data_IF_334927191651
#
_entry.id   IF_334927191651
#
_cell.length_a   1.000
_cell.length_b   1.000
_cell.length_c   1.000
_cell.angle_alpha   90.00
_cell.angle_beta   90.00
_cell.angle_gamma   90.00
#
_symmetry.space_group_name_H-M   'P 1'
#
loop_
_entity.id
_entity.type
_entity.pdbx_description
1 polymer ?
#
# COMPACT_ATOMS: atom_id res chain seq x y z
N UNK A 1 8.57 -3.11 -13.09
CA UNK A 1 7.29 -2.55 -11.91
C UNK A 1 7.48 -1.10 -12.23
N UNK A 2 6.54 -1.07 -12.40
CA UNK A 2 5.81 0.94 -12.39
C UNK A 2 5.41 1.10 -10.83
N UNK A 3 5.78 2.48 -10.54
CA UNK A 3 5.39 3.51 -9.56
C UNK A 3 4.99 4.41 -9.77
N UNK A 4 3.42 4.37 -9.12
CA UNK A 4 2.93 6.01 -9.68
C UNK A 4 3.24 6.98 -9.11
N UNK A 5 3.85 7.12 -8.03
CA UNK A 5 4.70 8.07 -7.47
C UNK A 5 5.98 8.90 -8.50
N UNK A 6 6.11 8.37 -9.11
CA UNK A 6 6.91 8.73 -10.29
C UNK A 6 5.97 9.34 -11.31
N UNK A 7 5.00 9.55 -11.75
CA UNK A 7 3.93 10.18 -11.99
C UNK A 7 3.81 11.87 -11.37
N UNK A 8 3.92 12.58 -12.26
CA UNK A 8 3.54 14.17 -11.89
C UNK A 8 2.08 14.49 -12.00
N UNK A 9 1.74 15.42 -11.29
CA UNK A 9 0.47 16.01 -11.02
C UNK A 9 -0.06 16.25 -12.70
N UNK A 10 1.03 16.90 -13.35
CA UNK A 10 0.33 17.34 -15.01
C UNK A 10 -0.04 15.86 -15.66
N UNK A 11 0.93 14.40 -15.73
CA UNK A 11 0.30 13.04 -16.00
C UNK A 11 -0.63 12.71 -15.49
N UNK A 12 -1.34 12.95 -14.11
CA UNK A 12 -2.29 12.42 -13.44
C UNK A 12 -4.13 13.61 -13.92
N UNK A 13 -3.37 14.54 -14.80
CA UNK A 13 -4.90 15.44 -14.65
C UNK A 13 -5.94 15.04 -15.94
N UNK A 14 -5.08 14.18 -17.31
CA UNK A 14 -5.39 13.96 -18.55
C UNK A 14 -5.20 12.39 -18.24
N UNK A 15 -6.67 10.94 -18.89
CA UNK A 15 -6.42 10.09 -19.23
C UNK A 15 -5.35 9.65 -20.19
N UNK A 16 -5.48 10.61 -21.45
CA UNK A 16 -4.36 10.52 -22.77
C UNK A 16 -3.02 10.41 -21.64
N UNK A 17 -2.64 11.38 -21.20
CA UNK A 17 -1.65 11.89 -20.79
C UNK A 17 -0.69 10.67 -20.14
N UNK A 18 -1.68 10.27 -18.83
CA UNK A 18 -1.55 9.13 -18.05
C UNK A 18 -1.59 7.76 -19.34
N UNK A 19 -1.87 7.48 -19.79
CA UNK A 19 -2.14 6.32 -20.70
C UNK A 19 -1.18 6.03 -21.57
N UNK A 20 -0.84 7.15 -22.12
CA UNK A 20 0.77 7.48 -22.67
C UNK A 20 2.19 7.45 -21.76
N UNK A 21 2.11 7.78 -20.78
CA UNK A 21 3.29 7.94 -19.73
C UNK A 21 3.09 6.19 -19.38
N UNK A 22 2.07 5.90 -19.03
CA UNK A 22 2.25 4.42 -19.09
C UNK A 22 2.94 3.53 -19.85
N UNK A 23 1.91 3.70 -21.41
CA UNK A 23 3.16 2.44 -22.05
C UNK A 23 4.40 2.91 -22.81
N UNK A 24 5.18 4.23 -22.42
CA UNK A 24 6.23 4.59 -22.43
C UNK A 24 7.06 3.91 -21.24
N UNK A 25 6.72 4.10 -19.75
CA UNK A 25 7.40 3.74 -18.65
C UNK A 25 7.43 2.22 -18.72
N UNK A 26 6.62 1.48 -19.24
CA UNK A 26 6.40 0.25 -19.55
C UNK A 26 7.53 -0.35 -20.44
N UNK A 27 7.52 0.25 -21.80
CA UNK A 27 8.28 0.29 -22.87
C UNK A 27 9.78 0.34 -22.47
N UNK A 28 9.87 0.96 -21.67
CA UNK A 28 11.22 1.36 -21.14
C UNK A 28 11.88 0.26 -20.05
N UNK A 29 10.85 0.04 -19.07
CA UNK A 29 10.95 -1.24 -18.22
C UNK A 29 11.20 -2.40 -19.23
N UNK A 30 10.91 -2.94 -20.33
CA UNK A 30 11.01 -3.91 -20.97
C UNK A 30 12.65 -3.97 -21.42
N UNK A 31 12.87 -2.49 -21.62
CA UNK A 31 14.14 -2.78 -22.76
C UNK A 31 13.77 -2.42 -24.12
N UNK A 32 12.67 -1.86 -24.61
CA UNK A 32 12.28 -1.94 -25.91
C UNK A 32 11.53 -0.36 -26.40
N UNK A 33 11.92 -0.37 -27.30
CA UNK A 33 12.03 1.16 -28.15
C UNK A 33 10.84 1.59 -27.80
N UNK A 34 10.35 3.14 -27.89
CA UNK A 34 8.69 3.33 -27.60
C UNK A 34 8.16 3.34 -29.08
N UNK A 35 7.20 3.19 -29.41
CA UNK A 35 6.08 3.23 -30.16
C UNK A 35 4.91 3.56 -30.31
N UNK A 36 4.76 4.16 -29.14
CA UNK A 36 3.47 4.77 -28.80
C UNK A 36 2.62 5.36 -29.98
N UNK A 37 3.19 6.09 -30.66
CA UNK A 37 2.88 6.75 -31.66
C UNK A 37 2.27 5.82 -32.88
N UNK A 38 3.06 5.06 -32.76
CA UNK A 38 3.15 4.19 -34.30
C UNK A 38 1.90 3.15 -33.95
N UNK A 39 1.16 2.84 -32.75
CA UNK A 39 -0.28 1.88 -32.49
C UNK A 39 -1.11 2.66 -31.85
N UNK A 40 -0.85 4.26 -31.27
CA UNK A 40 -2.12 4.67 -30.84
C UNK A 40 -3.10 5.40 -31.82
N UNK A 41 -4.35 4.76 -31.78
CA UNK A 41 -5.53 5.71 -32.65
C UNK A 41 -6.86 5.97 -31.87
N UNK A 42 -6.99 7.60 -31.70
CA UNK A 42 -7.85 8.10 -30.75
C UNK A 42 -8.62 7.74 -31.35
N UNK A 43 -9.34 7.51 -32.45
CA UNK A 43 -10.73 7.42 -33.20
C UNK A 43 -10.89 6.28 -32.36
N UNK A 44 -10.48 4.68 -32.20
CA UNK A 44 -10.82 4.16 -31.22
C UNK A 44 -10.91 3.92 -30.00
N UNK A 45 -10.97 5.04 -28.99
CA UNK A 45 -11.04 5.46 -27.80
C UNK A 45 -9.81 5.16 -26.98
N UNK A 46 -9.48 5.83 -25.80
CA UNK A 46 -8.34 5.97 -24.98
C UNK A 46 -7.60 4.62 -24.43
N UNK A 47 -8.99 4.35 -23.67
CA UNK A 47 -8.47 2.35 -23.42
C UNK A 47 -8.52 1.49 -24.85
N UNK A 48 -9.13 1.84 -25.67
CA UNK A 48 -8.84 0.60 -26.57
C UNK A 48 -7.54 0.94 -27.49
N UNK A 49 -6.63 1.94 -27.41
CA UNK A 49 -5.69 2.42 -28.52
C UNK A 49 -4.58 1.81 -26.81
N UNK A 50 -4.76 2.15 -25.66
CA UNK A 50 -3.62 1.42 -24.83
C UNK A 50 -3.49 -0.21 -24.77
N UNK A 51 -4.72 -0.68 -25.19
CA UNK A 51 -4.48 -2.20 -24.91
C UNK A 51 -4.23 -2.84 -26.04
N UNK A 52 -4.23 -1.89 -27.53
CA UNK A 52 -4.05 -2.17 -28.18
C UNK A 52 -2.28 -2.20 -28.73
N UNK A 53 -1.83 -1.21 -27.69
CA UNK A 53 -0.14 -1.38 -27.84
C UNK A 53 0.35 -2.37 -27.19
N UNK A 54 -0.04 -2.31 -25.83
CA UNK A 54 0.14 -3.86 -25.03
C UNK A 54 0.15 -4.59 -25.79
N UNK A 55 -0.83 -5.22 -26.30
CA UNK A 55 -1.50 -6.53 -26.75
C UNK A 55 -0.64 -7.18 -28.19
N UNK A 56 -0.55 -5.80 -29.03
CA UNK A 56 0.13 -5.84 -30.85
C UNK A 56 1.81 -5.28 -30.42
N UNK A 57 2.31 -5.17 -29.09
CA UNK A 57 3.44 -4.51 -29.45
C UNK A 57 3.98 -5.38 -28.31
N UNK A 58 4.23 -4.86 -27.33
CA UNK A 58 4.53 -5.24 -26.02
C UNK A 58 4.54 -6.73 -25.76
N UNK A 59 2.88 -7.25 -26.03
CA UNK A 59 3.02 -8.76 -25.46
C UNK A 59 3.25 -9.53 -26.57
N UNK A 60 3.05 -9.60 -27.64
CA UNK A 60 3.68 -9.81 -29.06
C UNK A 60 4.62 -10.63 -29.45
N UNK A 61 5.95 -9.36 -28.41
CA UNK A 61 7.46 -9.67 -29.06
C UNK A 61 8.06 -9.76 -27.29
N UNK A 62 7.37 -10.54 -26.52
CA UNK A 62 7.67 -11.38 -25.69
C UNK A 62 7.08 -12.58 -25.82
N UNK A 63 8.10 -13.75 -25.26
CA UNK A 63 7.82 -15.04 -25.30
C UNK A 63 7.37 -15.54 -23.86
N UNK A 64 8.16 -14.98 -22.89
CA UNK A 64 7.73 -15.17 -21.47
C UNK A 64 6.55 -14.74 -20.87
N UNK A 65 6.48 -15.20 -19.85
CA UNK A 65 5.05 -14.43 -18.73
C UNK A 65 5.68 -13.17 -18.50
N UNK A 66 4.96 -12.08 -18.59
CA UNK A 66 5.57 -11.03 -17.84
C UNK A 66 4.68 -10.64 -16.58
N UNK A 67 5.27 -10.51 -15.70
CA UNK A 67 4.62 -9.37 -14.23
C UNK A 67 4.43 -8.10 -14.66
N UNK A 68 3.81 -7.69 -14.39
CA UNK A 68 2.95 -6.18 -14.52
C UNK A 68 3.01 -5.60 -13.18
N UNK A 69 3.76 -5.23 -12.54
CA UNK A 69 3.52 -4.80 -11.16
C UNK A 69 3.83 -3.35 -10.73
N UNK A 70 2.30 -2.56 -10.37
CA UNK A 70 2.07 -1.52 -10.58
C UNK A 70 2.12 -1.10 -8.72
N UNK A 71 3.08 -0.40 -8.16
CA UNK A 71 2.78 0.37 -6.80
C UNK A 71 3.13 1.58 -6.82
N UNK A 72 2.27 1.83 -5.35
CA UNK A 72 1.23 3.25 -4.69
C UNK A 72 0.48 3.86 -5.57
N UNK A 73 -0.75 2.82 -5.87
CA UNK A 73 -1.85 2.55 -6.31
C UNK A 73 -2.76 3.65 -5.55
N UNK A 74 -2.81 4.01 -4.74
CA UNK A 74 -3.57 4.81 -3.88
C UNK A 74 -3.33 6.22 -4.24
N UNK A 75 -2.28 6.65 -5.10
CA UNK A 75 -2.22 7.89 -5.71
C UNK A 75 -2.93 8.29 -6.85
N UNK A 76 -4.19 7.46 -6.98
CA UNK A 76 -4.75 7.39 -8.22
C UNK A 76 -6.16 8.01 -7.47
N UNK A 77 -6.62 7.83 -6.37
CA UNK A 77 -7.67 7.50 -5.75
C UNK A 77 -8.19 9.10 -5.66
N UNK A 78 -7.17 9.78 -5.39
CA UNK A 78 -7.61 11.77 -5.76
C UNK A 78 -7.95 11.91 -7.18
N UNK A 79 -8.07 11.30 -7.97
CA UNK A 79 -7.59 11.09 -9.57
C UNK A 79 -9.00 10.28 -10.09
N UNK A 80 -10.30 10.29 -9.56
CA UNK A 80 -11.33 9.79 -9.67
C UNK A 80 -11.61 9.29 -11.33
N UNK A 81 -11.69 10.18 -11.80
CA UNK A 81 -11.41 9.65 -13.47
C UNK A 81 -10.96 8.89 -14.18
N UNK A 82 -9.48 9.71 -13.74
CA UNK A 82 -8.22 8.49 -14.08
C UNK A 82 -8.39 7.13 -13.41
N UNK A 83 -8.77 7.05 -11.71
CA UNK A 83 -8.78 5.80 -11.43
C UNK A 83 -9.98 5.05 -11.36
N UNK A 84 -11.32 5.51 -12.20
CA UNK A 84 -12.10 4.59 -12.76
C UNK A 84 -12.05 3.79 -14.02
N UNK A 85 -11.46 5.19 -14.76
CA UNK A 85 -10.96 4.40 -16.48
C UNK A 85 -9.89 3.26 -16.65
N UNK A 86 -8.77 3.59 -15.58
CA UNK A 86 -7.48 2.55 -15.18
C UNK A 86 -8.19 0.94 -14.81
N UNK A 87 -8.88 1.32 -13.92
CA UNK A 87 -9.22 0.45 -13.28
C UNK A 87 -10.16 -0.49 -14.29
N UNK A 88 -11.46 0.17 -14.91
CA UNK A 88 -11.87 -0.29 -16.32
C UNK A 88 -10.94 -1.34 -17.24
N UNK A 89 -10.11 -0.78 -17.39
CA UNK A 89 -8.71 -1.23 -18.25
C UNK A 89 -8.33 -2.51 -18.06
N UNK A 90 -7.89 -2.21 -16.68
CA UNK A 90 -7.19 -3.46 -15.83
C UNK A 90 -7.94 -4.75 -16.16
N UNK A 91 -9.15 -4.14 -15.40
CA UNK A 91 -10.52 -5.26 -15.34
C UNK A 91 -10.80 -5.86 -17.06
N UNK A 92 -10.83 -5.00 -17.96
CA UNK A 92 -10.83 -5.91 -19.37
C UNK A 92 -9.98 -6.40 -20.15
N UNK A 93 -8.93 -6.63 -19.68
CA UNK A 93 -7.33 -7.22 -19.51
C UNK A 93 -7.87 -8.28 -18.71
N UNK A 94 -8.34 -8.66 -17.50
CA UNK A 94 -8.10 -9.55 -16.98
C UNK A 94 -9.53 -10.84 -17.37
N UNK A 95 -10.93 -9.83 -17.85
CA UNK A 95 -11.40 -10.74 -18.66
C UNK A 95 -11.18 -11.47 -20.16
N UNK A 96 -10.46 -10.43 -21.03
CA UNK A 96 -10.13 -11.01 -22.10
C UNK A 96 -9.16 -12.11 -21.94
N UNK A 97 -7.87 -12.00 -20.78
CA UNK A 97 -7.48 -13.56 -20.65
C UNK A 97 -7.98 -14.64 -19.96
N UNK A 98 -9.36 -14.25 -19.74
CA UNK A 98 -10.42 -15.71 -19.87
C UNK A 98 -10.70 -16.60 -21.43
N UNK A 99 -10.86 -15.79 -22.29
CA UNK A 99 -11.15 -16.26 -23.30
C UNK A 99 -10.10 -17.53 -23.86
N UNK A 100 -11.04 -18.30 -24.74
CA UNK A 100 -10.05 -19.39 -25.00
C UNK A 100 -9.45 -19.42 -26.81
N UNK A 101 -10.00 -18.27 -27.22
CA UNK A 101 -9.05 -17.33 -28.23
C UNK A 101 -7.53 -17.00 -28.53
N UNK A 102 -7.31 -16.76 -29.50
CA UNK A 102 -5.94 -16.22 -29.69
C UNK A 102 -5.93 -14.94 -28.66
N UNK A 103 -6.52 -14.27 -28.48
CA UNK A 103 -6.44 -12.86 -27.60
C UNK A 103 -5.82 -13.38 -26.38
N UNK A 104 -7.09 -13.77 -26.11
CA UNK A 104 -6.83 -14.60 -24.25
C UNK A 104 -5.48 -15.16 -24.41
N UNK A 105 -4.79 -15.80 -25.22
CA UNK A 105 -3.69 -16.64 -24.66
C UNK A 105 -2.35 -15.80 -24.61
N UNK A 106 -2.75 -14.85 -25.34
CA UNK A 106 -1.68 -13.52 -25.69
C UNK A 106 -1.84 -12.53 -24.11
N UNK A 107 -2.99 -12.13 -23.82
CA UNK A 107 -3.31 -11.85 -22.51
C UNK A 107 -3.17 -12.48 -21.36
N UNK A 108 -3.07 -13.96 -21.28
CA UNK A 108 -2.38 -14.78 -20.72
C UNK A 108 -0.63 -14.55 -20.27
N UNK A 109 -0.24 -14.15 -21.09
CA UNK A 109 1.25 -13.76 -20.47
C UNK A 109 0.98 -12.74 -19.11
N UNK A 110 0.38 -11.74 -19.45
CA UNK A 110 0.37 -10.84 -17.78
C UNK A 110 0.17 -11.95 -16.62
N UNK A 111 0.70 -11.37 -15.54
CA UNK A 111 0.08 -11.51 -14.45
C UNK A 111 0.68 -9.77 -13.73
N UNK A 112 -0.78 -9.74 -13.32
CA UNK A 112 -0.93 -8.43 -12.66
C UNK A 112 -0.97 -8.34 -11.28
N UNK A 113 -0.06 -7.32 -11.01
CA UNK A 113 0.09 -7.27 -9.25
C UNK A 113 0.08 -5.88 -9.15
N UNK A 114 -1.35 -5.58 -8.32
CA UNK A 114 -1.41 -3.83 -7.51
C UNK A 114 -1.10 -3.87 -6.55
N UNK A 115 -0.32 -2.82 -6.13
CA UNK A 115 0.27 -3.00 -4.66
C UNK A 115 -0.30 -1.46 -4.19
N UNK A 116 -0.56 -1.31 -2.96
CA UNK A 116 -1.05 -0.13 -2.40
C UNK A 116 -0.98 0.17 -0.88
N UNK A 117 -0.86 1.00 -0.38
CA UNK A 117 -0.83 1.39 1.42
C UNK A 117 -1.90 1.49 1.71
N UNK A 118 -3.13 1.41 1.54
CA UNK A 118 -4.69 1.27 1.88
C UNK A 118 -5.68 0.76 1.20
N UNK A 119 -6.84 0.23 1.70
CA UNK A 119 -7.67 -0.23 1.39
C UNK A 119 -8.88 0.67 1.44
N UNK A 120 -8.82 1.77 1.80
CA UNK A 120 -9.93 2.92 1.06
C UNK A 120 -9.83 3.40 0.52
N UNK A 121 -10.59 2.82 -1.09
CA UNK A 121 -10.66 2.15 -1.74
C UNK A 121 -11.90 3.72 -2.53
N UNK A 122 -11.87 4.39 -3.54
CA UNK A 122 -12.93 5.50 -4.09
C UNK A 122 -14.16 4.31 -4.37
N UNK A 123 -15.42 4.94 -4.14
CA UNK A 123 -16.38 4.24 -4.40
C UNK A 123 -16.31 3.33 -6.18
N UNK A 124 -15.98 2.22 -6.52
CA UNK A 124 -16.41 1.98 -7.85
C UNK A 124 -17.66 0.48 -8.30
N UNK A 125 -18.27 0.51 -9.38
CA UNK A 125 -19.03 -0.43 -9.64
C UNK A 125 -18.43 -1.68 -9.10
N UNK A 126 -18.66 -2.30 -8.78
CA UNK A 126 -18.19 -3.83 -8.52
C UNK A 126 -18.07 -4.53 -10.19
N UNK A 127 -18.60 -4.16 -11.33
CA UNK A 127 -17.86 -4.76 -12.21
C UNK A 127 -16.97 -4.15 -13.17
N UNK A 128 -16.43 -3.01 -12.70
CA UNK A 128 -15.74 -1.88 -13.28
C UNK A 128 -14.65 -2.28 -12.23
N UNK A 129 -14.18 -2.78 -11.28
CA UNK A 129 -13.13 -3.23 -10.35
C UNK A 129 -12.05 -4.08 -10.55
N UNK A 130 -10.60 -4.11 -10.71
CA UNK A 130 -10.12 -5.35 -10.50
C UNK A 130 -9.82 -5.77 -9.66
N UNK A 131 -10.15 -5.45 -8.28
CA UNK A 131 -9.81 -6.13 -7.15
C UNK A 131 -10.65 -7.24 -6.29
N UNK A 132 -12.00 -7.25 -7.03
CA UNK A 132 -13.04 -8.14 -7.12
C UNK A 132 -12.69 -9.58 -7.85
N UNK A 133 -11.50 -9.58 -8.95
CA UNK A 133 -10.93 -10.79 -9.94
C UNK A 133 -9.99 -11.16 -9.71
N UNK A 134 -9.30 -10.23 -8.40
CA UNK A 134 -7.46 -10.98 -8.54
C UNK A 134 -7.82 -11.76 -6.95
N UNK A 135 -6.50 -12.09 -6.25
CA UNK A 135 -6.38 -12.70 -5.06
C UNK A 135 -5.65 -11.50 -4.48
N UNK A 136 -6.97 -11.04 -3.09
CA UNK A 136 -6.55 -10.29 -2.07
C UNK A 136 -5.37 -10.50 -1.23
N UNK A 137 -3.97 -10.15 -1.14
CA UNK A 137 -3.02 -10.58 -0.50
C UNK A 137 -2.64 -9.39 0.77
N UNK A 138 -3.36 -9.43 2.15
CA UNK A 138 -2.41 -8.89 3.18
C UNK A 138 -1.69 -8.94 3.81
N UNK A 139 -0.30 -8.49 3.88
CA UNK A 139 0.84 -8.09 4.16
C UNK A 139 0.89 -7.76 5.76
N UNK A 140 0.76 -9.23 6.52
CA UNK A 140 0.67 -9.12 8.21
C UNK A 140 1.59 -8.94 8.45
N UNK A 141 1.61 -8.17 10.23
CA UNK A 141 2.45 -7.95 10.64
C UNK A 141 3.75 -8.98 10.77
N UNK A 142 4.95 -8.49 11.35
CA UNK A 142 6.10 -9.47 11.30
C UNK A 142 5.63 -10.02 13.18
N UNK A 143 5.14 -11.68 12.79
CA UNK A 143 5.48 -12.42 13.84
C UNK A 143 7.12 -12.27 14.78
N UNK A 144 6.79 -13.09 15.83
CA UNK A 144 7.99 -13.31 16.76
C UNK A 144 9.23 -13.79 16.26
N UNK A 145 9.09 -14.72 15.60
CA UNK A 145 10.17 -15.32 14.79
C UNK A 145 10.73 -14.49 13.88
N UNK A 146 9.90 -13.79 12.36
CA UNK A 146 10.18 -12.71 12.09
C UNK A 146 10.95 -12.03 12.39
N UNK A 147 10.48 -10.81 13.78
CA UNK A 147 11.31 -10.07 14.06
C UNK A 147 13.03 -10.95 14.85
N UNK A 148 12.87 -11.78 15.31
CA UNK A 148 13.69 -11.82 15.93
C UNK A 148 14.64 -12.13 14.14
N UNK A 149 14.59 -12.83 13.28
CA UNK A 149 15.01 -12.71 12.30
C UNK A 149 15.86 -11.68 10.99
N UNK A 150 15.15 -10.16 11.93
CA UNK A 150 14.53 -9.14 11.40
C UNK A 150 16.31 -8.96 12.29
N UNK A 151 16.21 -8.98 13.66
CA UNK A 151 17.32 -8.41 14.39
C UNK A 151 18.26 -8.87 13.96
N UNK A 152 18.67 -10.66 13.44
CA UNK A 152 19.91 -11.08 13.20
C UNK A 152 20.68 -10.57 11.94
N UNK A 153 19.72 -10.32 10.72
CA UNK A 153 19.86 -9.68 9.82
C UNK A 153 20.11 -8.27 10.03
N UNK A 154 20.03 -7.78 10.81
CA UNK A 154 20.64 -6.04 11.41
C UNK A 154 22.16 -6.37 12.37
N UNK A 155 22.56 -7.96 12.64
CA UNK A 155 24.08 -8.09 13.16
C UNK A 155 23.37 -7.75 15.08
N UNK A 156 21.97 -7.70 15.55
CA UNK A 156 21.83 -7.00 16.61
C UNK A 156 21.18 -7.98 17.94
N UNK A 157 21.63 -9.58 17.44
CA UNK A 157 21.06 -10.63 17.79
C UNK A 157 21.40 -10.72 19.16
N UNK A 158 22.89 -10.36 19.77
CA UNK A 158 23.20 -10.20 20.88
C UNK A 158 22.71 -8.95 21.83
N UNK A 159 22.23 -7.97 21.40
CA UNK A 159 21.86 -6.62 21.76
C UNK A 159 21.01 -6.82 22.65
N UNK A 160 19.53 -7.33 22.36
CA UNK A 160 18.49 -7.08 23.20
C UNK A 160 18.38 -8.05 24.35
N UNK A 161 18.74 -9.18 24.56
CA UNK A 161 18.29 -10.43 25.16
C UNK A 161 16.89 -10.43 25.23
N UNK A 162 16.36 -11.51 25.70
CA UNK A 162 14.79 -12.15 25.84
C UNK A 162 13.53 -10.69 25.95
N UNK A 163 14.34 -10.43 26.97
CA UNK A 163 13.16 -9.17 27.95
C UNK A 163 13.14 -7.98 26.66
N UNK A 164 14.31 -7.30 26.13
CA UNK A 164 14.65 -6.27 25.46
C UNK A 164 14.03 -6.18 24.15
N UNK A 165 13.53 -7.57 23.61
CA UNK A 165 12.88 -7.31 22.29
C UNK A 165 11.93 -7.82 22.79
N UNK A 166 11.34 -8.13 23.80
CA UNK A 166 9.49 -8.18 24.14
C UNK A 166 9.47 -6.86 24.18
N UNK A 167 9.88 -5.89 24.94
CA UNK A 167 9.73 -4.86 25.30
C UNK A 167 9.43 -3.86 23.96
N UNK A 168 10.44 -4.10 22.91
CA UNK A 168 10.08 -3.68 21.44
C UNK A 168 8.94 -4.06 21.40
N UNK A 169 8.74 -5.35 21.40
CA UNK A 169 7.46 -6.02 20.20
C UNK A 169 6.32 -5.27 21.09
N UNK A 170 6.25 -5.05 22.17
CA UNK A 170 5.26 -4.88 23.05
C UNK A 170 5.24 -3.54 22.40
N UNK A 171 6.02 -2.43 22.28
CA UNK A 171 5.57 -0.82 22.00
C UNK A 171 5.02 -0.98 20.52
N UNK A 172 5.74 -1.46 19.83
CA UNK A 172 5.38 -1.10 18.54
C UNK A 172 4.82 -2.24 17.51
N UNK A 173 4.43 -3.23 18.14
CA UNK A 173 3.81 -4.53 17.64
C UNK A 173 4.86 -5.33 16.55
N UNK A 174 4.10 -5.89 15.54
CA UNK A 174 4.94 -6.71 14.70
C UNK A 174 5.06 -5.41 12.99
N UNK A 175 4.72 -3.95 13.44
CA UNK A 175 4.74 -3.36 12.41
C UNK A 175 6.56 -3.08 11.53
N UNK A 176 6.02 -3.56 10.52
CA UNK A 176 7.21 -3.44 9.53
C UNK A 176 8.18 -2.44 9.40
N UNK A 177 7.60 -1.38 9.35
CA UNK A 177 8.29 0.32 9.28
C UNK A 177 8.70 0.63 10.77
N UNK A 178 7.96 0.69 11.90
CA UNK A 178 7.99 0.59 13.57
C UNK A 178 9.18 -0.11 13.74
N UNK A 179 9.58 -1.18 13.23
CA UNK A 179 10.19 -2.32 13.66
C UNK A 179 11.76 -2.04 13.03
N UNK A 180 11.70 -1.08 11.93
CA UNK A 180 13.09 -0.99 11.12
C UNK A 180 13.71 -0.08 11.63
N UNK A 181 12.78 1.11 11.63
CA UNK A 181 13.01 2.02 12.23
C UNK A 181 13.66 2.25 14.15
N UNK A 182 13.30 1.36 14.52
CA UNK A 182 13.89 1.16 15.94
C UNK A 182 15.17 0.68 15.64
N UNK A 183 15.43 -0.59 15.04
CA UNK A 183 16.34 -1.39 14.72
C UNK A 183 17.96 -0.66 14.12
N UNK A 184 17.06 0.03 13.27
CA UNK A 184 18.27 0.57 12.29
C UNK A 184 18.80 1.67 13.35
N UNK A 185 18.15 2.52 14.23
CA UNK A 185 18.34 3.57 15.26
C UNK A 185 19.26 2.52 16.53
N UNK A 186 18.85 1.61 16.87
CA UNK A 186 20.10 1.14 18.09
C UNK A 186 20.96 0.31 17.35
N UNK A 187 21.04 -0.06 16.04
CA UNK A 187 22.32 -0.30 15.31
C UNK A 187 23.13 0.81 14.54
N UNK A 188 23.04 2.25 14.85
CA UNK A 188 24.25 3.16 14.86
C UNK A 188 24.41 3.34 15.93
N UNK A 189 23.96 3.04 17.27
CA UNK A 189 24.34 3.09 18.51
C UNK A 189 23.92 5.27 19.18
N UNK A 190 22.96 5.24 18.71
CA UNK A 190 22.58 6.80 19.01
C UNK A 190 21.89 7.41 20.16
N UNK A 191 21.16 6.14 20.24
CA UNK A 191 19.77 5.91 21.74
C UNK A 191 20.04 4.38 22.04
N UNK A 192 20.30 4.70 23.14
CA UNK A 192 19.65 2.72 23.94
C UNK A 192 18.12 2.59 23.65
N UNK A 193 18.08 1.20 24.33
CA UNK A 193 17.07 0.63 23.93
C UNK A 193 15.80 1.33 25.22
N UNK A 194 16.00 1.77 26.31
CA UNK A 194 15.57 2.15 27.30
C UNK A 194 14.90 3.89 26.76
N UNK A 195 16.62 4.47 26.13
CA UNK A 195 16.00 5.40 25.94
C UNK A 195 14.92 5.26 24.88
N UNK A 196 14.83 5.07 23.70
CA UNK A 196 14.61 4.62 22.55
C UNK A 196 12.76 4.42 22.93
N UNK A 197 12.26 3.45 24.07
CA UNK A 197 11.40 3.23 24.47
C UNK A 197 10.64 4.54 25.31
N UNK A 198 11.40 5.18 26.06
CA UNK A 198 10.76 6.30 26.31
C UNK A 198 10.58 7.38 26.13
N UNK A 199 11.73 7.67 25.12
CA UNK A 199 11.38 8.70 23.93
C UNK A 199 10.18 8.68 22.76
N UNK A 200 9.97 7.50 22.50
CA UNK A 200 9.47 6.77 21.59
C UNK A 200 7.68 7.67 21.14
N UNK A 201 6.87 7.88 22.22
CA UNK A 201 5.54 8.16 22.23
C UNK A 201 5.67 10.05 22.24
N UNK A 202 7.13 10.11 21.55
CA UNK A 202 7.37 11.44 22.54
C UNK A 202 7.35 12.82 20.84
N UNK A 203 7.32 13.97 20.69
CA UNK A 203 8.11 14.51 19.92
C UNK A 203 9.71 14.47 19.48
N UNK A 204 10.43 14.07 20.03
CA UNK A 204 11.66 13.96 20.25
C UNK A 204 11.88 12.15 19.92
N UNK A 205 11.07 11.61 19.52
CA UNK A 205 10.93 10.31 19.46
C UNK A 205 11.34 10.28 17.98
N UNK A 206 11.68 9.07 17.57
CA UNK A 206 12.63 8.74 16.29
C UNK A 206 10.91 8.48 14.87
N UNK A 207 9.91 8.03 15.90
CA UNK A 207 8.82 7.97 14.82
C UNK A 207 7.80 9.51 15.14
N UNK A 208 8.60 10.36 15.82
CA UNK A 208 7.48 11.51 15.79
C UNK A 208 6.96 12.20 14.35
N UNK A 209 7.55 11.93 13.36
CA UNK A 209 7.57 12.35 12.06
C UNK A 209 6.26 11.15 11.45
N UNK A 210 6.11 9.80 11.33
CA UNK A 210 4.77 8.57 11.34
C UNK A 210 3.80 9.43 12.16
N UNK A 211 4.18 9.50 13.46
CA UNK A 211 3.26 9.64 13.98
C UNK A 211 2.30 11.16 14.12
N UNK A 212 3.03 11.94 13.31
CA UNK A 212 2.33 13.41 13.04
C UNK A 212 1.34 13.06 11.43
N UNK A 213 2.08 12.07 11.15
CA UNK A 213 1.02 12.13 9.70
C UNK A 213 -0.18 11.44 9.77
N UNK A 214 -0.30 10.34 11.06
CA UNK A 214 -1.15 9.94 11.53
C UNK A 214 -2.29 10.44 12.30
N UNK A 215 -1.75 11.38 12.97
CA UNK A 215 -2.54 12.47 13.44
C UNK A 215 -3.18 13.50 12.83
N UNK A 216 -2.70 13.96 11.36
CA UNK A 216 -2.54 14.43 10.63
C UNK A 216 -4.05 13.60 9.97
N UNK A 217 -4.06 12.83 9.53
CA UNK A 217 -5.16 11.59 9.17
C UNK A 217 -6.27 12.02 9.60
N UNK A 218 -6.14 11.60 11.19
CA UNK A 218 -6.92 11.50 12.35
C UNK A 218 -8.13 12.69 12.52
N UNK A 219 -7.31 14.15 12.55
CA UNK A 219 -7.72 15.08 12.70
C UNK A 219 -8.69 15.37 11.34
N UNK A 220 -8.53 15.14 10.06
CA UNK A 220 -8.94 15.25 9.10
C UNK A 220 -10.87 14.85 9.04
N UNK A 221 -10.73 13.80 9.65
CA UNK A 221 -11.96 13.10 10.06
C UNK A 221 -12.55 12.56 11.24
N UNK A 222 -13.61 13.61 11.91
CA UNK A 222 -14.22 13.85 12.71
C UNK A 222 -14.41 12.85 13.51
N UNK A 223 -15.25 11.74 13.08
CA UNK A 223 -15.55 10.39 12.79
C UNK A 223 -14.84 9.29 13.25
N UNK A 224 -13.35 9.39 11.99
CA UNK A 224 -12.14 8.73 12.77
C UNK A 224 -12.19 9.11 13.76
N UNK A 225 -11.61 10.59 14.36
CA UNK A 225 -11.34 10.81 15.58
C UNK A 225 -11.62 10.56 16.72
N UNK A 226 -13.47 10.41 17.15
CA UNK A 226 -14.03 10.24 17.55
C UNK A 226 -13.81 8.69 17.79
N UNK A 227 -14.16 7.95 16.90
CA UNK A 227 -13.58 6.70 17.06
C UNK A 227 -12.39 5.26 17.44
N UNK A 228 -11.43 6.61 16.79
CA UNK A 228 -9.76 5.54 17.46
C UNK A 228 -9.51 6.07 19.02
N UNK A 229 -10.50 7.33 19.46
CA UNK A 229 -10.37 8.07 20.98
C UNK A 229 -10.95 6.93 21.58
N UNK A 230 -12.23 6.25 21.33
CA UNK A 230 -12.58 5.38 22.01
C UNK A 230 -12.13 3.95 22.09
N UNK A 231 -11.04 3.82 21.26
CA UNK A 231 -9.98 2.30 21.16
C UNK A 231 -9.34 2.22 22.41
N UNK A 232 -8.38 3.72 22.16
CA UNK A 232 -7.37 3.63 22.68
C UNK A 232 -7.50 4.17 24.10
N UNK A 233 -8.65 4.57 24.49
CA UNK A 233 -8.93 5.22 26.38
C UNK A 233 -9.43 3.43 26.29
N UNK A 234 -9.29 2.20 26.64
CA UNK A 234 -9.53 1.04 26.60
C UNK A 234 -8.72 0.16 26.56
N UNK A 235 -8.06 -0.67 27.28
CA UNK A 235 -7.38 -2.15 26.79
C UNK A 235 -7.84 -2.96 26.54
N UNK A 236 -9.03 -3.10 25.97
CA UNK A 236 -10.08 -4.12 25.53
C UNK A 236 -10.77 -4.15 24.11
N UNK A 237 -11.39 -5.08 23.48
CA UNK A 237 -11.95 -4.92 22.73
C UNK A 237 -12.98 -4.07 21.76
N UNK A 238 -13.07 -3.19 21.29
CA UNK A 238 -14.32 -2.15 21.26
C UNK A 238 -14.81 -2.56 19.80
N UNK A 239 -16.54 -2.10 19.81
CA UNK A 239 -17.42 -2.39 18.65
C UNK A 239 -17.43 -0.87 18.13
N UNK A 240 -16.86 -0.82 16.72
CA UNK A 240 -17.28 0.53 16.19
C UNK A 240 -17.96 0.52 14.64
N UNK A 241 -18.32 1.56 14.13
CA UNK A 241 -18.80 1.45 13.01
C UNK A 241 -18.34 0.78 12.03
N UNK A 242 -18.53 -0.33 11.30
CA UNK A 242 -17.65 -0.97 10.47
C UNK A 242 -16.71 0.01 9.49
N UNK A 243 -17.19 1.09 8.74
CA UNK A 243 -16.73 1.74 7.91
C UNK A 243 -15.20 2.22 8.66
N UNK A 244 -15.78 3.27 10.11
CA UNK A 244 -14.57 3.64 10.80
C UNK A 244 -13.60 2.78 11.27
N UNK A 245 -13.81 1.04 11.45
CA UNK A 245 -13.10 -0.10 11.51
C UNK A 245 -11.88 -0.47 10.65
N UNK A 246 -12.91 -0.04 9.54
CA UNK A 246 -12.00 -0.60 8.00
C UNK A 246 -10.93 0.74 7.75
N UNK A 247 -11.55 1.96 7.70
CA UNK A 247 -10.66 3.01 7.20
C UNK A 247 -9.34 2.82 9.20
N UNK A 248 -9.82 2.63 9.99
CA UNK A 248 -8.43 2.66 11.11
C UNK A 248 -7.98 1.67 11.08
N UNK A 249 -7.88 0.65 10.10
CA UNK A 249 -7.46 -0.55 9.99
C UNK A 249 -6.39 -0.23 8.87
N UNK A 250 -6.97 0.19 7.80
CA UNK A 250 -6.23 0.85 6.97
C UNK A 250 -5.17 1.69 7.46
N UNK A 251 -5.42 2.16 7.55
CA UNK A 251 -4.11 3.74 8.54
C UNK A 251 -3.61 2.69 9.80
N UNK A 252 -2.98 1.37 9.68
CA UNK A 252 -2.36 0.58 10.37
C UNK A 252 -2.88 0.46 12.05
N UNK A 253 -3.58 1.82 12.57
CA UNK A 253 -3.94 2.31 13.60
C UNK A 253 -4.22 0.90 14.52
N UNK A 254 -5.69 0.52 14.00
CA UNK A 254 -6.20 -0.75 14.92
C UNK A 254 -5.69 -2.49 14.05
N UNK A 255 -5.92 -3.26 14.77
CA UNK A 255 -6.07 -4.86 14.85
C UNK A 255 -7.34 -5.09 15.20
N UNK A 256 -8.23 -5.64 13.88
CA UNK A 256 -9.26 -6.51 13.62
C UNK A 256 -9.69 -7.26 14.40
N UNK A 257 -10.49 -7.67 14.99
CA UNK A 257 -10.67 -9.27 15.86
C UNK A 257 -11.98 -9.32 16.14
N UNK A 258 -12.25 -10.25 15.01
CA UNK A 258 -13.94 -10.92 14.26
C UNK A 258 -14.32 -9.89 13.73
N UNK A 259 -15.59 -9.03 14.73
CA UNK A 259 -16.37 -7.85 14.82
C UNK A 259 -15.99 -6.62 15.63
N UNK A 260 -14.40 -6.49 16.14
CA UNK A 260 -14.30 -5.55 17.58
C UNK A 260 -12.63 -5.48 16.98
N UNK A 261 -12.31 -4.54 17.60
CA UNK A 261 -11.17 -4.13 17.29
C UNK A 261 -10.32 -3.47 18.38
N UNK A 262 -9.03 -3.33 18.31
CA UNK A 262 -7.86 -3.13 19.56
C UNK A 262 -6.85 -1.89 19.15
N UNK A 263 -6.42 -1.44 19.74
CA UNK A 263 -5.20 -0.57 19.35
C UNK A 263 -3.86 -1.46 18.70
N UNK A 264 -3.19 -1.03 17.23
CA UNK A 264 -2.46 -1.99 16.86
C UNK A 264 -0.95 -2.11 17.72
N UNK A 265 -0.64 -0.90 18.39
CA UNK A 265 0.57 -1.39 19.22
C UNK A 265 0.28 -0.52 20.54
N UNK A 266 1.19 -0.50 21.47
CA UNK A 266 1.45 0.57 22.81
C UNK A 266 1.79 1.92 22.01
N UNK A 267 3.00 1.62 21.41
CA UNK A 267 2.97 3.22 20.93
C UNK A 267 1.89 4.04 20.28
N UNK A 268 0.95 3.72 19.36
CA UNK A 268 -0.03 4.47 19.02
C UNK A 268 -1.40 4.77 20.71
N UNK A 269 -1.36 4.11 21.03
CA UNK A 269 -1.98 4.16 22.46
C UNK A 269 -1.15 5.06 23.31
N UNK A 270 -0.11 5.47 23.31
CA UNK A 270 0.68 6.30 24.62
C UNK A 270 0.63 7.47 23.94
N UNK A 271 0.63 7.78 22.39
CA UNK A 271 1.05 8.78 21.51
C UNK A 271 -0.15 9.71 21.66
N UNK A 272 -1.74 9.19 21.23
CA UNK A 272 -2.29 9.11 20.90
C UNK A 272 -3.61 9.65 21.92
N UNK A 273 -3.54 9.15 22.81
CA UNK A 273 -4.42 9.14 24.00
C UNK A 273 -4.00 10.87 24.94
N UNK A 274 -2.79 10.89 24.56
CA UNK A 274 -2.36 12.33 25.13
C UNK A 274 -3.33 13.64 24.11
N UNK A 275 -3.71 13.01 23.15
CA UNK A 275 -3.44 14.60 22.06
C UNK A 275 -5.21 14.08 21.26
N UNK A 276 -5.50 13.23 21.80
CA UNK A 276 -7.34 13.31 21.31
C UNK A 276 -8.16 13.64 22.17
N UNK A 277 -7.77 13.26 23.50
CA UNK A 277 -8.52 13.83 24.33
C UNK A 277 -8.88 15.50 24.17
#
# INVERSE_FOLDING_TARGET
>A
MLDLKLADNSTLTDLKTFLHWLCVNVSDSLDVSDKVDEYWQESLGLNTSCTRYFQRYLLSNIDSSLVFAIDNFERLFEYTNIFSEFCLLLRSWYETAKQGDRMGKIWKKIRLVVVNSTEAYPALDINRSPFNVGLAIELSEFNQQQVQEMVKLYELGGYFGEEGLSQLIKLVGGHPYLLNEAIANLKSQETSLEELISLAPTEQGIFSYHLRQQLESLQSDSQLKEGYAKVITVDKLVQLNPEITFKLHSLGLVKIVRNDCIASCDLYRQYFLARLE
#
